data_IF_759617810479
#
_entry.id   IF_759617810479
#
_cell.length_a   1.000
_cell.length_b   1.000
_cell.length_c   1.000
_cell.angle_alpha   90.00
_cell.angle_beta   90.00
_cell.angle_gamma   90.00
#
_symmetry.space_group_name_H-M   'P 1'
#
loop_
_entity.id
_entity.type
_entity.pdbx_description
1 polymer ?
#
# COMPACT_ATOMS: atom_id res chain seq x y z
N UNK A 1 20.95 -1.58 -23.17
CA UNK A 1 19.03 -1.33 -22.56
C UNK A 1 18.68 -0.31 -23.14
N UNK A 2 17.23 -0.60 -23.65
CA UNK A 2 16.13 0.48 -23.87
C UNK A 2 15.41 1.11 -22.26
N UNK A 3 15.89 2.34 -22.67
CA UNK A 3 15.42 3.68 -21.64
C UNK A 3 14.22 3.09 -21.07
N UNK A 4 13.18 2.83 -21.55
CA UNK A 4 11.91 2.12 -21.39
C UNK A 4 11.69 1.39 -20.59
N UNK A 5 12.50 0.39 -20.65
CA UNK A 5 12.93 -1.51 -19.73
C UNK A 5 13.40 -0.96 -18.57
N UNK A 6 14.03 -0.10 -18.35
CA UNK A 6 15.00 0.24 -17.28
C UNK A 6 13.75 1.00 -16.00
N UNK A 7 12.79 1.77 -16.73
CA UNK A 7 11.70 2.61 -15.92
C UNK A 7 10.65 1.98 -15.49
N UNK A 8 10.79 0.67 -16.44
CA UNK A 8 9.12 -0.72 -16.21
C UNK A 8 10.15 -1.31 -14.90
N UNK A 9 11.15 -1.61 -15.43
CA UNK A 9 12.09 -2.65 -13.63
C UNK A 9 12.03 -1.62 -12.81
N UNK A 10 12.16 -0.44 -12.63
CA UNK A 10 11.90 0.46 -11.52
C UNK A 10 10.80 0.46 -11.13
N UNK A 11 9.76 0.84 -11.64
CA UNK A 11 8.53 0.40 -11.76
C UNK A 11 8.03 -0.54 -10.91
N UNK A 12 8.24 -1.49 -11.01
CA UNK A 12 7.89 -3.10 -10.79
C UNK A 12 8.28 -3.45 -9.29
N UNK A 13 9.82 -2.84 -9.10
CA UNK A 13 10.43 -3.48 -7.52
C UNK A 13 9.92 -1.79 -6.79
N UNK A 14 9.41 -0.60 -7.15
CA UNK A 14 8.88 -0.26 -6.18
C UNK A 14 7.48 -0.18 -5.94
N UNK A 15 6.98 -1.02 -6.53
CA UNK A 15 5.73 -1.82 -6.45
C UNK A 15 4.97 -2.80 -6.06
N UNK A 16 6.70 -4.13 -5.74
CA UNK A 16 6.90 -4.67 -4.85
C UNK A 16 6.93 -4.16 -3.06
N UNK A 17 7.73 -3.29 -3.49
CA UNK A 17 8.13 -2.90 -1.81
C UNK A 17 7.26 -2.36 -1.44
N UNK A 18 5.74 -1.59 -1.82
CA UNK A 18 4.70 -1.08 -1.45
C UNK A 18 4.04 -1.59 -1.30
N UNK A 19 4.11 -3.27 -1.49
CA UNK A 19 3.47 -4.64 -1.07
C UNK A 19 3.66 -4.82 0.12
N UNK A 20 4.87 -5.07 -0.04
CA UNK A 20 5.57 -5.30 1.60
C UNK A 20 5.13 -4.90 2.48
N UNK A 21 5.29 -3.26 2.48
CA UNK A 21 5.05 -2.28 3.58
C UNK A 21 3.39 -2.33 4.07
N UNK A 22 2.62 -2.30 3.23
CA UNK A 22 1.19 -2.54 3.10
C UNK A 22 0.53 -3.66 3.92
N UNK A 23 1.68 -5.07 3.48
CA UNK A 23 1.27 -6.26 3.57
C UNK A 23 1.62 -6.10 5.43
N UNK A 24 3.23 -5.44 5.90
CA UNK A 24 3.41 -5.67 7.04
C UNK A 24 2.01 -4.98 7.57
N UNK A 25 1.51 -3.48 7.67
CA UNK A 25 0.63 -2.47 8.23
C UNK A 25 -0.44 -3.27 8.06
N UNK A 26 -0.94 -3.97 7.19
CA UNK A 26 -1.98 -4.59 7.28
C UNK A 26 -2.09 -6.14 8.24
N UNK A 27 -0.99 -6.65 8.51
CA UNK A 27 -0.31 -7.69 9.40
C UNK A 27 -0.82 -7.26 10.98
N UNK A 28 0.35 -6.31 11.45
CA UNK A 28 -0.16 -5.36 12.32
C UNK A 28 -1.43 -4.86 12.72
N UNK A 29 -2.40 -4.32 11.86
CA UNK A 29 -3.42 -4.08 12.16
C UNK A 29 -4.61 -4.96 12.16
N UNK A 30 -4.31 -6.64 12.00
CA UNK A 30 -5.06 -7.62 12.25
C UNK A 30 -4.96 -8.71 12.96
N UNK A 31 -3.81 -8.11 13.83
CA UNK A 31 -2.71 -8.89 14.72
C UNK A 31 -3.70 -8.53 16.28
N UNK A 32 -3.87 -9.98 16.79
CA UNK A 32 -3.95 -10.18 17.98
C UNK A 32 -5.54 -9.48 18.68
N UNK A 33 -5.89 -8.05 19.24
CA UNK A 33 -7.03 -8.46 19.27
C UNK A 33 -7.06 -6.58 18.85
N UNK A 34 -6.31 -6.47 17.65
CA UNK A 34 -6.36 -5.00 17.05
C UNK A 34 -7.94 -5.42 16.02
N UNK A 35 -8.51 -3.89 15.82
CA UNK A 35 -9.87 -3.87 15.07
C UNK A 35 -9.82 -3.80 13.51
N UNK A 36 -8.46 -4.69 13.02
CA UNK A 36 -8.56 -4.35 11.85
C UNK A 36 -8.14 -3.10 11.48
N UNK A 37 -8.20 -2.94 10.25
CA UNK A 37 -8.10 -2.46 8.73
C UNK A 37 -9.19 -0.64 9.31
N UNK A 38 -10.76 -1.18 9.39
CA UNK A 38 -11.94 -0.63 9.51
C UNK A 38 -12.58 -0.82 10.70
N UNK A 39 -12.24 -1.59 11.42
CA UNK A 39 -12.84 -2.00 12.78
C UNK A 39 -13.35 -0.47 13.94
N UNK A 40 -14.08 -0.63 14.92
CA UNK A 40 -13.82 0.82 15.87
C UNK A 40 -12.73 0.97 16.56
N UNK A 41 -12.47 2.17 16.71
CA UNK A 41 -11.29 2.35 17.83
C UNK A 41 -12.17 3.01 19.02
N UNK A 42 -13.46 2.75 19.22
CA UNK A 42 -14.11 3.46 20.45
C UNK A 42 -14.93 2.35 20.87
N UNK A 43 -15.33 1.93 22.41
CA UNK A 43 -16.37 1.27 22.85
C UNK A 43 -17.71 1.96 22.71
N UNK A 44 -18.63 1.18 23.10
CA UNK A 44 -20.31 1.33 23.12
C UNK A 44 -20.76 2.42 23.96
N UNK A 45 -19.98 3.03 24.89
CA UNK A 45 -20.21 4.40 25.48
C UNK A 45 -19.20 5.27 24.95
N UNK A 46 -18.46 5.24 23.96
CA UNK A 46 -18.06 6.41 23.20
C UNK A 46 -16.29 6.27 23.37
N UNK A 47 -15.77 5.58 24.37
CA UNK A 47 -14.80 6.40 24.92
C UNK A 47 -13.04 5.30 24.27
N UNK A 48 -12.06 6.02 24.10
CA UNK A 48 -11.44 5.43 23.47
C UNK A 48 -11.13 4.07 24.12
N UNK A 49 -11.11 2.54 23.35
CA UNK A 49 -10.65 1.37 23.82
C UNK A 49 -9.60 1.10 24.55
N UNK A 50 -9.62 0.60 25.79
CA UNK A 50 -8.36 0.56 27.15
C UNK A 50 -7.91 -0.90 25.95
N UNK A 51 -8.20 -1.59 25.84
CA UNK A 51 -7.38 -2.95 25.04
C UNK A 51 -6.90 -2.52 23.85
N UNK A 52 -6.47 -1.61 23.24
CA UNK A 52 -5.96 -1.69 21.90
C UNK A 52 -4.98 -0.54 22.13
N UNK A 53 -3.99 0.20 21.60
CA UNK A 53 -3.55 1.82 21.28
C UNK A 53 -3.68 2.26 20.10
N UNK A 54 -5.11 2.84 20.62
CA UNK A 54 -5.57 3.40 19.20
C UNK A 54 -4.94 4.61 18.97
N UNK A 55 -4.12 5.06 19.35
CA UNK A 55 -2.70 5.92 18.39
C UNK A 55 -1.91 5.32 17.76
N UNK A 56 -1.58 4.54 17.76
CA UNK A 56 -0.91 3.25 17.22
C UNK A 56 -1.61 3.22 15.91
N UNK A 57 -2.80 2.24 16.16
CA UNK A 57 -3.79 2.08 15.21
C UNK A 57 -4.21 3.22 13.67
N UNK A 58 -4.31 4.21 14.48
CA UNK A 58 -4.79 5.22 13.66
C UNK A 58 -3.54 5.73 12.84
N UNK A 59 -2.42 5.41 13.31
CA UNK A 59 -1.14 6.07 12.35
C UNK A 59 -1.02 4.50 11.45
N UNK A 60 -0.82 3.92 12.00
CA UNK A 60 -0.97 2.57 10.94
C UNK A 60 -1.83 2.67 9.62
N UNK A 61 -3.50 3.26 9.95
CA UNK A 61 -4.21 3.41 9.23
C UNK A 61 -4.47 4.48 7.96
N UNK A 62 -3.81 5.79 8.79
CA UNK A 62 -3.28 6.55 7.98
C UNK A 62 -2.12 6.46 6.76
N UNK A 63 -1.56 5.75 7.47
CA UNK A 63 0.48 5.52 7.06
C UNK A 63 -0.30 3.99 5.70
N UNK A 64 -1.13 3.19 5.54
CA UNK A 64 -1.92 2.39 4.81
C UNK A 64 -2.53 3.24 3.70
N UNK A 65 -3.29 4.84 4.33
CA UNK A 65 -3.74 4.86 2.72
C UNK A 65 -2.85 5.62 2.08
N UNK A 66 -1.87 6.42 2.65
CA UNK A 66 -1.00 6.72 2.18
C UNK A 66 -0.48 5.55 0.88
N UNK A 67 0.41 4.77 1.38
CA UNK A 67 0.75 4.03 0.73
C UNK A 67 0.14 3.13 -0.59
N UNK A 68 -1.33 2.76 -0.08
CA UNK A 68 -2.15 2.34 -1.24
C UNK A 68 -2.60 3.33 -1.91
N UNK A 69 -2.33 4.90 -2.00
CA UNK A 69 -2.58 6.04 -2.84
C UNK A 69 -1.05 5.95 -3.58
N UNK A 70 0.06 6.23 -3.16
CA UNK A 70 0.89 5.87 -3.79
C UNK A 70 1.59 4.12 -4.79
N UNK A 71 0.94 3.26 -4.27
CA UNK A 71 0.64 1.73 -4.86
C UNK A 71 -0.40 2.14 -6.16
N UNK A 72 -1.40 2.70 -6.20
CA UNK A 72 -2.19 3.08 -7.15
C UNK A 72 -1.51 4.07 -8.42
N UNK A 73 -0.56 4.81 -7.72
CA UNK A 73 -0.20 5.77 -8.75
C UNK A 73 1.36 5.00 -9.57
N UNK A 74 2.63 4.14 -8.59
CA UNK A 74 3.00 3.21 -9.70
C UNK A 74 2.41 2.48 -10.53
N UNK A 75 1.17 1.69 -9.87
CA UNK A 75 0.44 0.74 -10.82
C UNK A 75 -0.26 1.07 -12.41
N UNK A 76 -0.13 2.50 -12.54
CA UNK A 76 -0.83 3.49 -13.40
C UNK A 76 0.17 4.02 -14.36
N UNK A 77 1.70 3.95 -13.72
CA UNK A 77 2.97 4.49 -14.67
C UNK A 77 3.37 3.37 -15.20
N UNK A 78 2.89 1.79 -14.29
CA UNK A 78 3.46 0.65 -15.36
C UNK A 78 2.41 0.66 -16.53
N UNK A 79 1.05 0.99 -16.35
CA UNK A 79 0.25 0.50 -17.19
C UNK A 79 0.23 1.54 -18.27
N UNK A 80 0.85 2.75 -18.67
CA UNK A 80 1.30 3.70 -19.71
C UNK A 80 3.00 3.02 -20.20
N UNK A 81 3.37 2.40 -19.28
CA UNK A 81 4.59 1.82 -19.86
C UNK A 81 4.70 0.53 -20.82
N UNK A 82 3.59 -0.47 -20.34
CA UNK A 82 3.52 -1.41 -20.87
C UNK A 82 2.93 -1.55 -22.64
N UNK A 83 2.42 -0.91 -23.09
CA UNK A 83 2.41 0.04 -24.10
C UNK A 83 3.20 0.13 -25.41
N UNK A 84 3.95 1.20 -24.64
CA UNK A 84 5.44 1.18 -24.91
C UNK A 84 6.39 0.48 -25.23
N UNK A 85 6.44 -0.41 -24.29
CA UNK A 85 7.09 -1.76 -24.57
C UNK A 85 7.04 -2.53 -25.53
N UNK A 86 5.73 -2.99 -25.94
CA UNK A 86 4.98 -3.58 -26.81
C UNK A 86 5.60 -3.41 -28.39
N UNK A 87 4.93 -1.79 -28.55
CA UNK A 87 5.71 -1.22 -29.75
C UNK A 87 6.97 -0.99 -30.11
N UNK A 88 7.53 -1.00 -29.15
CA UNK A 88 9.08 -1.49 -29.18
C UNK A 88 9.60 -2.35 -29.77
N UNK A 89 8.79 -3.52 -29.89
CA UNK A 89 9.06 -5.20 -30.18
C UNK A 89 8.85 -5.11 -31.51
N UNK A 90 8.13 -4.39 -32.08
CA UNK A 90 7.23 -4.69 -33.83
C UNK A 90 8.02 -4.02 -34.96
N UNK A 91 9.79 -3.61 -34.64
CA UNK A 91 9.95 -2.32 -35.66
C UNK A 91 11.51 -3.19 -35.81
#
# INVERSE_FOLDING_TARGET
MSDVMVEYEAAVTQKEALEAEIEAIVGELTSGKNPGVKGPLVDAEGFPRADVDVHRIRQLRHSLALKQTDHQTVMKTIESLLPRLKHKKLR
#
